data_IF_285749641705
#
_entry.id   IF_285749641705
#
_cell.length_a   1.000
_cell.length_b   1.000
_cell.length_c   1.000
_cell.angle_alpha   90.00
_cell.angle_beta   90.00
_cell.angle_gamma   90.00
#
_symmetry.space_group_name_H-M   'P 1'
#
loop_
_entity.id
_entity.type
_entity.pdbx_description
1 polymer ?
#
# COMPACT_ATOMS: atom_id res chain seq x y z
N UNK A 1 3.64 -11.74 -0.49
CA UNK A 1 4.20 -10.88 0.32
C UNK A 1 5.78 -10.90 0.60
N UNK A 2 6.44 -9.73 0.39
CA UNK A 2 7.95 -9.23 -0.09
C UNK A 2 8.53 -7.82 0.41
N UNK A 3 9.59 -7.80 1.45
CA UNK A 3 10.01 -6.49 1.54
C UNK A 3 11.36 -6.83 1.68
N UNK A 4 11.92 -5.44 1.41
CA UNK A 4 13.59 -4.53 1.32
C UNK A 4 13.57 -3.61 0.95
N UNK A 5 14.96 -3.18 0.46
CA UNK A 5 15.64 -1.71 0.74
C UNK A 5 16.72 -1.62 1.75
N UNK A 6 17.52 -0.52 1.43
CA UNK A 6 18.27 -0.78 2.59
C UNK A 6 17.88 1.32 3.34
N UNK A 7 18.27 1.54 4.29
CA UNK A 7 18.24 2.94 5.14
C UNK A 7 18.76 4.58 3.98
N UNK A 8 18.07 5.47 3.91
CA UNK A 8 16.65 5.00 4.92
C UNK A 8 15.44 4.63 3.99
N UNK A 9 15.24 4.20 2.74
CA UNK A 9 14.40 3.72 2.22
C UNK A 9 14.04 2.20 2.31
N UNK A 10 13.06 1.94 2.67
CA UNK A 10 12.14 0.47 2.58
C UNK A 10 11.17 0.37 1.94
N UNK A 11 11.16 -1.17 1.15
CA UNK A 11 10.12 -0.98 0.37
C UNK A 11 9.14 -2.47 0.85
N UNK A 12 8.16 -1.97 0.52
CA UNK A 12 7.01 -3.46 1.10
C UNK A 12 5.79 -3.95 -0.24
N UNK A 13 5.62 -4.67 -0.21
CA UNK A 13 5.13 -5.30 -1.47
C UNK A 13 3.75 -5.92 -0.81
N UNK A 14 2.75 -5.70 -0.94
CA UNK A 14 1.24 -6.28 -0.56
C UNK A 14 0.70 -6.79 -1.68
N UNK A 15 -0.82 -7.29 -1.67
CA UNK A 15 -1.54 -7.68 -2.49
C UNK A 15 -2.62 -8.27 -1.88
N UNK A 16 -3.78 -7.78 -2.32
CA UNK A 16 -5.23 -7.95 -1.68
C UNK A 16 -6.39 -8.39 -3.06
N UNK A 17 -7.40 -9.13 -2.58
CA UNK A 17 -8.41 -9.46 -3.62
C UNK A 17 -9.75 -9.21 -2.80
N UNK A 18 -10.68 -8.49 -3.41
CA UNK A 18 -12.47 -8.31 -2.85
C UNK A 18 -12.91 -9.98 -2.69
N UNK A 19 -13.53 -10.10 -1.64
CA UNK A 19 -14.12 -11.50 -1.68
C UNK A 19 -15.38 -11.53 -3.05
N UNK A 20 -15.40 -12.47 -3.42
CA UNK A 20 -16.44 -12.43 -4.91
C UNK A 20 -16.18 -11.50 -5.56
N UNK A 21 -15.10 -11.01 -5.84
CA UNK A 21 -14.72 -10.31 -7.34
C UNK A 21 -13.32 -10.81 -7.44
N UNK A 22 -13.02 -10.38 -9.15
CA UNK A 22 -11.86 -10.69 -9.80
C UNK A 22 -10.84 -9.91 -10.07
N UNK A 23 -11.10 -8.42 -9.03
CA UNK A 23 -10.01 -7.99 -8.91
C UNK A 23 -8.91 -7.75 -7.80
N UNK A 24 -8.06 -8.00 -8.64
CA UNK A 24 -6.68 -8.28 -7.79
C UNK A 24 -5.95 -6.70 -7.52
N UNK A 25 -5.62 -6.48 -6.50
CA UNK A 25 -4.57 -5.27 -5.98
C UNK A 25 -3.40 -5.46 -5.87
N UNK A 26 -2.55 -4.75 -6.50
CA UNK A 26 -1.04 -4.80 -5.89
C UNK A 26 0.09 -3.66 -5.58
N UNK A 27 0.48 -3.58 -4.36
CA UNK A 27 0.81 -2.29 -3.51
C UNK A 27 2.07 -2.66 -3.19
N UNK A 28 2.96 -1.31 -3.62
CA UNK A 28 4.25 -1.04 -3.87
C UNK A 28 4.18 0.25 -2.76
N UNK A 29 4.71 0.05 -1.17
CA UNK A 29 4.67 1.31 -0.43
C UNK A 29 6.29 1.18 0.05
N UNK A 30 6.66 2.47 -0.29
CA UNK A 30 7.75 2.83 0.07
C UNK A 30 8.29 3.75 1.51
N UNK A 31 8.93 3.52 2.61
CA UNK A 31 8.56 4.35 3.59
C UNK A 31 9.98 4.75 3.60
N UNK A 32 10.37 6.27 3.66
CA UNK A 32 11.68 6.70 3.84
C UNK A 32 11.37 7.19 5.21
N UNK A 33 12.65 6.54 6.23
CA UNK A 33 12.39 6.82 7.76
C UNK A 33 13.37 8.27 7.94
N UNK A 34 14.40 8.92 7.27
CA UNK A 34 14.73 10.12 7.18
C UNK A 34 13.56 11.09 7.28
N UNK A 35 13.03 11.22 6.68
CA UNK A 35 11.38 12.52 6.40
C UNK A 35 10.29 11.90 6.76
N UNK A 36 10.44 10.45 7.75
CA UNK A 36 9.11 10.40 7.54
C UNK A 36 7.77 10.05 7.38
N UNK A 37 7.98 9.73 6.07
CA UNK A 37 7.21 9.76 4.89
C UNK A 37 7.11 8.35 4.27
N UNK A 38 5.88 8.08 3.85
CA UNK A 38 5.32 6.83 2.87
C UNK A 38 4.78 7.34 1.58
N UNK A 39 5.52 6.45 0.75
CA UNK A 39 4.65 6.91 -0.50
C UNK A 39 4.15 5.45 -1.29
N UNK A 40 2.87 5.26 -1.42
CA UNK A 40 2.23 4.08 -1.76
C UNK A 40 1.46 4.30 -2.91
N UNK A 41 1.88 3.19 -3.85
CA UNK A 41 1.62 2.68 -5.13
C UNK A 41 0.20 1.69 -5.11
N UNK A 42 -0.24 1.84 -5.90
CA UNK A 42 -1.51 0.76 -6.14
C UNK A 42 -1.73 0.58 -7.89
N UNK A 43 -1.89 -0.80 -7.84
CA UNK A 43 -1.94 -1.31 -9.44
C UNK A 43 -3.40 -1.86 -9.15
N UNK A 44 -4.36 -2.01 -9.99
CA UNK A 44 -5.44 -3.18 -10.24
C UNK A 44 -5.86 -3.38 -11.44
N UNK A 45 -6.13 -4.22 -11.66
CA UNK A 45 -7.04 -4.54 -13.34
C UNK A 45 -8.10 -4.19 -13.57
N UNK A 46 -8.94 -3.63 -12.48
CA UNK A 46 -9.95 -2.64 -12.47
C UNK A 46 -9.46 -1.59 -12.19
N UNK A 47 -9.35 -0.12 -12.81
CA UNK A 47 -8.71 0.80 -12.58
C UNK A 47 -10.15 1.88 -11.47
N UNK A 48 -10.83 1.30 -11.86
CA UNK A 48 -11.89 2.16 -10.89
C UNK A 48 -12.22 1.72 -9.84
N UNK A 49 -11.96 1.02 -9.45
CA UNK A 49 -11.45 -0.26 -8.04
C UNK A 49 -10.07 0.36 -7.49
N UNK A 50 -9.32 0.74 -7.87
CA UNK A 50 -7.66 1.19 -7.52
C UNK A 50 -7.55 2.46 -6.50
N UNK A 51 -8.79 3.76 -7.11
CA UNK A 51 -8.68 4.76 -5.98
C UNK A 51 -9.76 4.15 -4.50
N UNK A 52 -10.89 3.94 -4.44
CA UNK A 52 -11.30 3.10 -3.69
C UNK A 52 -10.53 2.19 -2.59
N UNK A 53 -9.80 1.48 -3.14
CA UNK A 53 -9.11 0.51 -2.45
C UNK A 53 -8.05 1.71 -1.99
N UNK A 54 -7.42 2.29 -2.59
CA UNK A 54 -6.58 3.58 -2.30
C UNK A 54 -6.28 3.94 -0.91
N UNK A 55 -7.87 4.23 -1.18
CA UNK A 55 -8.36 5.26 0.58
C UNK A 55 -8.50 4.20 1.40
N UNK A 56 -9.22 3.06 1.21
CA UNK A 56 -9.40 2.30 2.44
C UNK A 56 -7.83 1.75 2.57
N UNK A 57 -6.85 1.87 2.04
CA UNK A 57 -5.64 1.59 2.11
C UNK A 57 -5.18 2.10 3.18
N UNK A 58 -5.50 3.90 2.62
CA UNK A 58 -4.60 4.79 3.31
C UNK A 58 -5.07 4.80 5.01
N UNK A 59 -6.20 4.48 5.21
CA UNK A 59 -7.40 4.95 6.31
C UNK A 59 -7.12 3.75 7.18
N UNK A 60 -6.56 2.94 6.75
CA UNK A 60 -5.65 1.52 7.59
C UNK A 60 -5.06 2.22 8.16
N UNK A 61 -3.67 2.39 7.67
CA UNK A 61 -2.71 2.97 7.64
C UNK A 61 -2.56 4.27 8.56
N UNK A 62 -3.26 4.84 8.42
CA UNK A 62 -3.21 6.22 9.33
C UNK A 62 -3.67 5.81 10.93
N UNK A 63 -4.10 4.40 11.27
CA UNK A 63 -4.60 4.03 12.20
C UNK A 63 -3.38 3.66 13.17
N UNK A 64 -2.56 3.14 12.44
CA UNK A 64 -1.01 2.45 13.04
C UNK A 64 -0.06 3.92 13.87
N UNK A 65 0.59 3.59 14.92
CA UNK A 65 1.65 4.47 15.49
C UNK A 65 1.09 5.73 16.66
N UNK A 66 -0.80 5.43 16.42
CA UNK A 66 -1.21 6.96 17.01
C UNK A 66 -1.25 6.18 18.73
N UNK A 67 -0.62 7.15 19.23
CA UNK A 67 -0.32 6.35 20.59
C UNK A 67 -0.72 7.25 21.79
#
# INVERSE_FOLDING_TARGET
IASGGQPPNYKFFFYAQKDGATALFLVECIVNTASAKAQIKVKADDGTAAEAFSTLFQSALSKFGLS
#
